data_IF_571079963585
#
_entry.id   IF_571079963585
#
_cell.length_a   1.000
_cell.length_b   1.000
_cell.length_c   1.000
_cell.angle_alpha   90.00
_cell.angle_beta   90.00
_cell.angle_gamma   90.00
#
_symmetry.space_group_name_H-M   'P 1'
#
loop_
_entity.id
_entity.type
_entity.pdbx_description
1 polymer ?
#
# COMPACT_ATOMS: atom_id res chain seq x y z
N UNK A 1 -4.04 -5.30 -14.31
CA UNK A 1 -3.25 -4.60 -13.25
C UNK A 1 -3.49 -5.60 -11.71
N UNK A 2 -2.45 -5.65 -11.19
CA UNK A 2 -2.40 -6.41 -9.88
C UNK A 2 -2.07 -5.72 -8.94
N UNK A 3 -2.84 -5.37 -7.90
CA UNK A 3 -2.49 -4.22 -6.73
C UNK A 3 -1.99 -5.36 -5.26
N UNK A 4 -1.10 -5.21 -4.62
CA UNK A 4 -0.95 -5.95 -3.82
C UNK A 4 -0.66 -5.26 -3.02
N UNK A 5 -1.81 -5.36 -1.06
CA UNK A 5 -1.84 -4.40 -0.52
C UNK A 5 -0.71 -5.09 0.86
N UNK A 6 0.38 -4.42 1.07
CA UNK A 6 1.25 -4.91 2.64
C UNK A 6 0.85 -4.22 3.45
N UNK A 7 1.74 -4.68 4.26
CA UNK A 7 1.42 -4.05 6.03
C UNK A 7 3.12 -3.84 6.09
N UNK A 8 3.36 -2.77 6.72
CA UNK A 8 4.75 -2.40 7.21
C UNK A 8 4.91 -3.14 8.46
N UNK A 9 6.06 -4.08 8.66
CA UNK A 9 6.58 -4.87 9.55
C UNK A 9 8.13 -3.79 10.12
N UNK A 10 8.27 -3.00 10.03
CA UNK A 10 9.54 -2.45 10.35
C UNK A 10 10.91 -2.80 10.25
N UNK A 11 10.64 -4.01 9.14
CA UNK A 11 12.21 -4.22 8.33
C UNK A 11 12.31 -4.38 7.03
N UNK A 12 11.27 -4.54 6.04
CA UNK A 12 11.57 -4.30 4.65
C UNK A 12 10.25 -3.25 4.29
N UNK A 13 10.80 -2.98 3.17
CA UNK A 13 9.89 -2.07 2.03
C UNK A 13 8.39 -2.40 2.48
N UNK A 14 8.49 -3.21 2.01
CA UNK A 14 6.77 -4.13 1.32
C UNK A 14 6.44 -4.69 2.60
N UNK A 15 7.27 -4.99 3.88
CA UNK A 15 6.75 -6.05 4.96
C UNK A 15 5.59 -7.58 4.32
N UNK A 16 4.89 -7.86 5.19
CA UNK A 16 3.57 -8.38 4.86
C UNK A 16 2.41 -8.89 4.32
N UNK A 17 2.49 -9.00 3.05
CA UNK A 17 1.32 -9.33 2.38
C UNK A 17 0.14 -9.73 2.81
N UNK A 18 -0.93 -8.99 3.12
CA UNK A 18 -2.20 -8.82 3.50
C UNK A 18 -3.01 -9.47 2.53
N UNK A 19 -3.56 -8.63 1.15
CA UNK A 19 -4.65 -8.95 0.43
C UNK A 19 -3.82 -8.87 -0.96
N UNK A 20 -4.91 -9.11 -2.45
CA UNK A 20 -4.17 -9.00 -3.74
C UNK A 20 -5.57 -8.18 -4.15
N UNK A 21 -5.77 -7.50 -4.97
CA UNK A 21 -6.81 -6.77 -5.62
C UNK A 21 -6.76 -6.85 -7.61
N UNK A 22 -7.71 -6.07 -8.31
CA UNK A 22 -7.52 -5.58 -9.77
C UNK A 22 -7.11 -4.27 -9.86
N UNK A 23 -7.99 -3.66 -8.89
CA UNK A 23 -7.08 -2.34 -9.07
C UNK A 23 -7.30 -1.70 -7.62
N UNK A 24 -6.57 -0.15 -7.88
CA UNK A 24 -6.18 0.51 -6.63
C UNK A 24 -7.40 0.95 -5.45
N UNK A 25 -8.40 0.81 -6.47
CA UNK A 25 -9.60 1.47 -5.30
C UNK A 25 -9.92 0.42 -4.58
N UNK A 26 -10.09 -0.80 -5.08
CA UNK A 26 -10.42 -2.08 -4.09
C UNK A 26 -9.33 -2.23 -2.94
N UNK A 27 -7.78 -1.90 -3.41
CA UNK A 27 -6.94 -2.35 -2.59
C UNK A 27 -6.50 -0.94 -1.51
N UNK A 28 -7.39 -0.23 -1.73
CA UNK A 28 -7.04 1.03 -0.78
C UNK A 28 -8.08 0.98 0.08
N UNK A 29 -9.57 0.35 -0.11
CA UNK A 29 -10.55 0.02 0.45
C UNK A 29 -10.05 -0.94 1.19
N UNK A 30 -9.67 -2.05 0.81
CA UNK A 30 -9.21 -3.13 2.03
C UNK A 30 -8.20 -2.80 2.95
N UNK A 31 -7.24 -1.60 2.48
CA UNK A 31 -6.37 -1.18 3.11
C UNK A 31 -7.31 -0.47 4.33
N UNK A 32 -7.91 0.73 4.14
CA UNK A 32 -8.44 1.13 4.86
C UNK A 32 -9.38 0.29 6.43
N UNK A 33 -9.31 -0.65 6.61
CA UNK A 33 -9.92 -2.31 6.77
C UNK A 33 -8.86 -2.53 7.75
N UNK A 34 -7.80 -2.73 7.25
CA UNK A 34 -6.69 -3.68 8.00
C UNK A 34 -5.68 -2.91 8.52
N UNK A 35 -5.04 -1.43 7.95
CA UNK A 35 -4.15 -0.68 8.41
C UNK A 35 -4.74 0.53 8.96
N UNK A 36 -4.16 1.29 9.96
CA UNK A 36 -4.78 2.40 10.36
C UNK A 36 -4.17 3.79 9.80
N UNK A 37 -3.91 4.51 9.25
CA UNK A 37 -3.37 4.96 8.18
C UNK A 37 -3.92 6.51 8.55
N UNK A 38 -3.40 7.51 8.07
CA UNK A 38 -3.60 9.01 7.98
C UNK A 38 -3.48 9.82 6.64
N UNK A 39 -2.38 8.88 6.10
CA UNK A 39 -2.19 10.05 4.15
C UNK A 39 -1.63 8.88 3.57
N UNK A 40 -1.83 8.81 2.34
CA UNK A 40 -1.79 8.07 1.40
C UNK A 40 -0.49 8.74 0.04
N UNK A 41 0.71 8.83 -0.07
CA UNK A 41 1.50 9.13 -1.55
C UNK A 41 1.24 7.98 -2.31
N UNK A 42 1.10 9.16 -3.69
CA UNK A 42 1.33 7.69 -4.99
C UNK A 42 2.76 8.11 -5.46
N UNK A 43 3.36 6.93 -6.00
CA UNK A 43 4.53 7.37 -6.31
C UNK A 43 4.28 6.21 -7.52
N UNK A 44 4.70 7.05 -9.04
CA UNK A 44 4.22 5.94 -10.42
C UNK A 44 6.10 6.00 -10.59
N UNK A 45 6.33 4.51 -11.36
CA UNK A 45 7.40 4.22 -11.87
C UNK A 45 7.26 3.80 -13.02
N UNK A 46 7.99 3.75 -13.81
CA UNK A 46 8.09 3.29 -15.40
C UNK A 46 6.90 1.59 -15.27
N UNK A 47 7.43 0.63 -14.22
CA UNK A 47 7.18 -0.55 -14.48
C UNK A 47 5.83 -0.86 -13.39
N UNK A 48 5.30 0.54 -12.32
CA UNK A 48 4.64 -0.24 -11.13
C UNK A 48 4.50 1.35 -10.84
N UNK A 49 3.02 0.92 -10.01
CA UNK A 49 2.57 2.28 -8.76
C UNK A 49 2.56 2.02 -7.45
N UNK A 50 3.09 2.98 -7.01
CA UNK A 50 3.01 2.51 -5.21
C UNK A 50 2.25 3.59 -4.85
N UNK A 51 1.70 2.91 -3.59
CA UNK A 51 0.32 4.06 -2.62
C UNK A 51 0.84 3.65 -1.22
N UNK A 52 1.70 4.67 -0.40
CA UNK A 52 2.70 4.39 0.47
C UNK A 52 1.24 4.77 1.65
N UNK A 53 1.25 4.14 2.65
CA UNK A 53 0.04 4.56 3.59
C UNK A 53 1.08 5.06 4.70
N UNK A 54 0.68 6.74 5.00
CA UNK A 54 1.42 6.94 6.39
C UNK A 54 0.54 7.22 7.16
N UNK A 55 1.05 7.11 8.78
CA UNK A 55 0.38 7.66 9.98
C UNK A 55 0.10 8.71 10.10
N UNK A 56 0.08 9.48 11.11
CA UNK A 56 -0.15 10.43 11.29
C UNK A 56 1.04 12.02 11.39
N UNK A 57 2.07 10.92 11.36
CA UNK A 57 3.52 11.44 11.74
C UNK A 57 4.62 11.10 10.42
N UNK A 58 3.48 10.88 9.41
CA UNK A 58 3.86 10.49 8.04
C UNK A 58 4.96 9.10 7.87
N UNK A 59 5.01 8.24 9.24
CA UNK A 59 5.71 7.14 8.90
C UNK A 59 5.24 5.95 8.63
N UNK A 60 5.64 4.88 7.26
CA UNK A 60 5.01 4.43 6.48
C UNK A 60 4.52 3.42 7.41
N UNK A 61 3.19 2.91 7.11
CA UNK A 61 2.66 1.91 8.33
C UNK A 61 2.37 0.88 7.10
N UNK A 62 2.35 0.95 5.64
CA UNK A 62 1.72 -0.18 4.61
C UNK A 62 2.47 0.57 3.48
N UNK A 63 2.29 -0.05 2.39
CA UNK A 63 2.59 0.09 0.83
C UNK A 63 1.15 -0.76 -0.27
N UNK A 64 0.68 -0.59 -1.00
CA UNK A 64 0.16 -0.76 -2.03
C UNK A 64 0.82 -0.99 -3.39
N UNK A 65 1.33 -2.03 -3.92
CA UNK A 65 2.52 -1.97 -5.13
C UNK A 65 1.10 -2.77 -6.11
N UNK A 66 1.02 -2.04 -7.10
CA UNK A 66 0.06 -1.73 -8.35
C UNK A 66 0.91 -2.40 -9.03
N UNK A 67 1.38 -3.32 -9.89
CA UNK A 67 1.87 -3.50 -11.48
C UNK A 67 0.98 -3.84 -12.51
N UNK A 68 1.46 -3.48 -13.56
CA UNK A 68 0.81 -3.40 -14.79
C UNK A 68 0.79 -5.19 -15.92
#
# INVERSE_FOLDING_TARGET
MICKLYKWNGRFIQGDLLSQHKTQALALKRAKKEIEFKFSVKEKTKKETLIWLDDKDHDPVGVIVCKK
#
